data_IF_391173555696
#
_entry.id   IF_391173555696
#
_cell.length_a   1.000
_cell.length_b   1.000
_cell.length_c   1.000
_cell.angle_alpha   90.00
_cell.angle_beta   90.00
_cell.angle_gamma   90.00
#
_symmetry.space_group_name_H-M   'P 1'
#
loop_
_entity.id
_entity.type
_entity.pdbx_description
1 polymer ?
#
# COMPACT_ATOMS: atom_id res chain seq x y z
N UNK A 1 -2.28 -8.69 48.73
CA UNK A 1 -1.95 -7.47 48.11
C UNK A 1 -2.07 -8.45 47.02
N UNK A 2 -2.41 -8.36 45.73
CA UNK A 2 -2.48 -8.35 44.37
C UNK A 2 -2.47 -7.39 43.74
N UNK A 3 -0.81 -7.12 43.58
CA UNK A 3 -0.79 -6.16 42.15
C UNK A 3 -1.07 -6.68 40.79
N UNK A 4 -1.94 -5.81 40.51
CA UNK A 4 -2.58 -6.41 39.44
C UNK A 4 -1.48 -5.18 38.15
N UNK A 5 -0.60 -5.68 37.79
CA UNK A 5 0.46 -5.39 36.58
C UNK A 5 -1.04 -4.56 35.93
N UNK A 6 -1.20 -3.42 35.97
CA UNK A 6 -1.72 -2.73 35.12
C UNK A 6 -1.05 -2.67 33.61
N UNK A 7 -0.98 -3.67 32.80
CA UNK A 7 -0.20 -3.53 31.57
C UNK A 7 -1.12 -2.68 30.63
N UNK A 8 -1.63 -1.72 31.29
CA UNK A 8 -2.54 -0.78 30.23
C UNK A 8 -1.56 0.27 29.15
N UNK A 9 -1.20 0.13 27.93
CA UNK A 9 -0.76 0.37 27.28
C UNK A 9 -1.32 1.89 26.23
N UNK A 10 -0.61 3.35 27.17
CA UNK A 10 -1.48 4.54 26.87
C UNK A 10 -1.34 4.81 25.29
N UNK A 11 -2.41 5.03 24.51
CA UNK A 11 -2.96 5.34 23.23
C UNK A 11 -3.61 6.43 23.09
N UNK A 12 -2.93 7.47 22.32
CA UNK A 12 -2.93 8.84 21.78
C UNK A 12 -3.10 8.59 20.04
N UNK A 13 -4.02 9.59 19.54
CA UNK A 13 -3.82 10.06 17.97
C UNK A 13 -3.44 11.11 17.78
N UNK A 14 -2.36 11.46 16.65
CA UNK A 14 -1.65 12.37 16.08
C UNK A 14 -2.90 13.39 15.48
N UNK A 15 -2.94 14.79 15.71
CA UNK A 15 -3.88 16.17 15.28
C UNK A 15 -3.22 15.79 13.58
N UNK A 16 -1.94 15.98 13.82
CA UNK A 16 -1.36 15.86 12.17
C UNK A 16 -1.36 14.48 11.66
N UNK A 17 -1.83 13.94 10.23
CA UNK A 17 -2.21 12.84 10.18
C UNK A 17 -1.41 12.68 9.21
N UNK A 18 0.12 12.24 9.15
CA UNK A 18 1.01 11.88 7.55
C UNK A 18 0.62 11.31 6.74
N UNK A 19 0.83 12.15 5.29
CA UNK A 19 0.35 10.80 4.29
C UNK A 19 1.61 10.01 3.81
N UNK A 20 1.14 8.72 4.90
CA UNK A 20 1.24 7.58 4.63
C UNK A 20 0.79 6.95 3.31
N UNK A 21 1.54 5.94 2.76
CA UNK A 21 0.73 5.02 1.72
C UNK A 21 1.26 3.57 2.14
N UNK A 22 0.54 2.66 1.91
CA UNK A 22 1.05 1.36 2.48
C UNK A 22 1.36 0.20 0.62
N UNK A 23 2.44 -0.06 0.43
CA UNK A 23 2.61 -0.70 -0.52
C UNK A 23 2.71 -2.13 -0.32
N UNK A 24 2.43 -3.24 -1.01
CA UNK A 24 2.47 -4.50 -1.07
C UNK A 24 3.52 -5.03 -1.71
N UNK A 25 4.78 -5.36 -1.20
CA UNK A 25 6.09 -5.68 -1.73
C UNK A 25 5.93 -6.96 -2.61
N UNK A 26 6.05 -7.46 -3.75
CA UNK A 26 6.44 -8.77 -3.66
C UNK A 26 7.64 -9.57 -2.64
N UNK A 27 7.50 -10.72 -2.75
CA UNK A 27 8.35 -11.51 -1.85
C UNK A 27 9.96 -10.84 -2.65
N UNK A 28 10.33 -11.13 -4.05
CA UNK A 28 11.57 -11.33 -4.19
C UNK A 28 12.00 -9.56 -4.28
N UNK A 29 11.29 -8.48 -4.52
CA UNK A 29 11.43 -6.64 -4.56
C UNK A 29 11.72 -6.68 -3.06
N UNK A 30 10.98 -7.49 -2.14
CA UNK A 30 11.06 -7.18 -0.38
C UNK A 30 12.84 -7.61 -0.56
N UNK A 31 13.39 -8.87 -0.99
CA UNK A 31 14.67 -9.46 -1.04
C UNK A 31 15.67 -8.58 -1.46
N UNK A 32 15.48 -7.58 -2.44
CA UNK A 32 15.87 -7.04 -3.34
C UNK A 32 16.47 -5.61 -2.69
N UNK A 33 15.60 -5.25 -2.04
CA UNK A 33 15.60 -4.19 -1.03
C UNK A 33 16.32 -4.64 0.32
N UNK A 34 16.50 -5.44 0.73
CA UNK A 34 16.79 -6.25 2.10
C UNK A 34 18.45 -6.76 1.59
N UNK A 35 18.82 -6.58 0.11
CA UNK A 35 19.98 -6.62 0.20
C UNK A 35 21.59 -5.53 0.19
N UNK A 36 22.50 -6.40 0.04
CA UNK A 36 23.65 -5.56 0.37
C UNK A 36 23.75 -4.16 -0.65
N UNK A 37 22.99 -4.21 -2.06
CA UNK A 37 23.10 -3.61 -2.58
C UNK A 37 21.68 -3.02 -3.21
N UNK A 38 21.11 -2.10 -2.67
CA UNK A 38 19.55 -2.31 -2.90
C UNK A 38 19.47 -1.52 -4.08
N UNK A 39 18.37 -1.58 -5.08
CA UNK A 39 18.62 -1.16 -5.76
C UNK A 39 17.50 -0.16 -6.06
N UNK A 40 18.21 1.54 -6.22
CA UNK A 40 17.16 2.53 -6.55
C UNK A 40 15.81 1.97 -7.53
N UNK A 41 14.48 2.24 -6.43
CA UNK A 41 13.32 2.13 -7.28
C UNK A 41 12.65 4.01 -7.54
N UNK A 42 12.27 3.96 -9.07
CA UNK A 42 11.62 5.02 -9.29
C UNK A 42 10.12 4.89 -9.77
N UNK A 43 9.70 6.11 -9.23
CA UNK A 43 7.93 5.68 -10.26
C UNK A 43 7.55 6.87 -11.31
N UNK A 44 7.29 6.09 -11.98
CA UNK A 44 6.88 7.02 -13.16
C UNK A 44 5.86 6.80 -13.47
N UNK A 45 4.56 7.86 -14.49
CA UNK A 45 3.64 7.87 -14.72
C UNK A 45 3.83 7.24 -16.62
N UNK A 46 2.86 6.39 -16.83
CA UNK A 46 2.16 6.02 -17.67
C UNK A 46 1.64 7.37 -18.91
N UNK A 47 1.71 7.41 -19.72
CA UNK A 47 0.81 8.56 -20.74
C UNK A 47 -0.20 7.61 -20.56
N UNK A 48 -1.49 8.69 -20.25
CA UNK A 48 -2.90 8.84 -20.33
C UNK A 48 -3.09 8.35 -21.68
N UNK A 49 -4.02 8.00 -22.62
CA UNK A 49 -3.85 7.82 -23.78
C UNK A 49 -6.39 8.33 -24.05
N UNK A 50 -6.42 8.09 -24.92
CA UNK A 50 -8.16 8.92 -24.95
C UNK A 50 -8.76 7.78 -24.55
N UNK A 51 -8.50 6.08 -24.46
CA UNK A 51 -8.95 4.95 -24.28
C UNK A 51 -8.80 4.58 -22.52
N UNK A 52 -7.64 4.80 -21.58
CA UNK A 52 -6.72 4.51 -20.88
C UNK A 52 -6.56 5.75 -19.76
N UNK A 53 -6.60 5.88 -18.91
CA UNK A 53 -6.09 7.00 -17.88
C UNK A 53 -4.50 6.56 -17.70
N UNK A 54 -3.48 7.59 -17.04
CA UNK A 54 -2.44 7.43 -16.98
C UNK A 54 -2.43 6.39 -15.66
N UNK A 55 -1.51 5.40 -15.50
CA UNK A 55 -1.22 4.59 -14.29
C UNK A 55 0.69 4.98 -13.71
N UNK A 56 0.34 4.83 -12.20
CA UNK A 56 2.02 4.59 -12.10
C UNK A 56 2.15 3.46 -12.04
N UNK A 57 3.66 3.37 -12.25
CA UNK A 57 4.58 2.49 -12.62
C UNK A 57 6.24 2.60 -11.39
N UNK A 58 6.05 1.46 -11.11
CA UNK A 58 7.23 1.35 -10.61
C UNK A 58 8.44 0.73 -10.65
N UNK A 59 9.54 1.04 -10.77
CA UNK A 59 10.67 0.48 -11.89
C UNK A 59 11.80 -0.13 -11.21
N UNK A 60 12.03 -1.54 -11.05
CA UNK A 60 13.12 -1.66 -10.50
C UNK A 60 14.56 -2.72 -11.20
N UNK A 61 15.42 -1.78 -11.90
CA UNK A 61 16.01 -2.22 -13.15
C UNK A 61 14.88 -2.98 -13.93
N UNK A 62 15.30 -3.86 -14.48
CA UNK A 62 14.20 -4.31 -15.75
C UNK A 62 13.03 -4.62 -15.37
N UNK A 63 12.51 -4.67 -14.18
CA UNK A 63 11.13 -5.04 -13.74
C UNK A 63 10.23 -4.08 -13.51
N UNK A 64 9.14 -4.02 -14.35
CA UNK A 64 8.16 -2.76 -14.01
C UNK A 64 7.12 -3.15 -13.58
N UNK A 65 6.08 -2.75 -12.70
CA UNK A 65 5.55 -3.13 -11.63
C UNK A 65 4.26 -1.71 -11.74
N UNK A 66 2.91 -2.04 -12.42
CA UNK A 66 1.55 -1.29 -12.26
C UNK A 66 1.62 -1.28 -10.84
N UNK A 67 0.92 0.16 -10.38
CA UNK A 67 0.84 0.23 -9.11
C UNK A 67 -0.90 0.82 -9.17
N UNK A 68 -1.81 -0.49 -8.33
CA UNK A 68 -3.03 -0.47 -8.52
C UNK A 68 -3.33 -0.22 -6.69
N UNK A 69 -4.34 1.10 -6.79
CA UNK A 69 -4.96 1.06 -5.53
C UNK A 69 -6.09 0.27 -4.99
N UNK A 70 -6.04 -0.34 -3.98
CA UNK A 70 -7.11 -1.10 -3.29
C UNK A 70 -7.41 -0.92 -2.34
N UNK A 71 -8.99 -0.35 -1.77
CA UNK A 71 -9.66 0.08 -0.75
C UNK A 71 -9.75 -1.31 0.25
N UNK A 72 -9.82 -0.94 1.54
CA UNK A 72 -10.19 -2.21 2.57
C UNK A 72 -11.10 -1.57 3.03
N UNK A 73 -11.87 -2.20 3.83
CA UNK A 73 -13.15 -1.95 4.83
C UNK A 73 -12.98 -1.72 5.82
N UNK A 74 -11.47 -1.98 6.57
CA UNK A 74 -11.19 -2.53 7.53
C UNK A 74 -10.11 -0.94 7.85
N UNK A 75 -10.33 -0.44 9.24
CA UNK A 75 -9.75 1.11 9.08
C UNK A 75 -8.01 0.19 10.14
N UNK A 76 -7.18 0.31 9.03
CA UNK A 76 -5.60 0.69 9.43
C UNK A 76 -5.04 1.64 9.82
N UNK A 77 -4.59 1.82 11.28
CA UNK A 77 -3.43 2.52 11.59
C UNK A 77 -2.12 2.31 11.75
N UNK A 78 -1.40 3.34 11.44
CA UNK A 78 -0.01 3.18 11.47
C UNK A 78 0.36 3.83 12.61
N UNK A 79 0.71 3.16 13.64
CA UNK A 79 1.26 3.54 15.07
C UNK A 79 3.01 3.89 15.06
N UNK A 80 2.78 4.65 15.79
CA UNK A 80 4.43 5.22 16.13
C UNK A 80 4.97 4.89 17.59
N UNK A 81 5.92 4.11 18.05
CA UNK A 81 6.14 4.30 19.16
C UNK A 81 6.49 5.59 20.08
N UNK A 82 6.16 6.09 20.83
CA UNK A 82 5.72 7.60 21.97
C UNK A 82 5.75 6.97 23.39
N UNK A 83 6.42 8.36 23.99
CA UNK A 83 5.84 8.95 25.54
C UNK A 83 5.03 9.56 26.07
N UNK A 84 4.59 9.23 27.25
CA UNK A 84 3.82 10.14 28.15
C UNK A 84 4.30 11.42 28.14
N UNK A 85 3.59 12.33 28.16
CA UNK A 85 3.98 13.65 28.31
C UNK A 85 3.22 14.01 29.73
N UNK A 86 4.13 15.11 30.35
CA UNK A 86 3.01 16.11 31.53
C UNK A 86 2.05 16.54 31.02
N UNK A 87 1.00 16.25 31.21
CA UNK A 87 -0.42 17.14 31.25
C UNK A 87 -0.71 18.14 31.96
N UNK A 88 -1.40 19.36 32.27
CA UNK A 88 -1.54 20.80 33.27
C UNK A 88 -2.19 20.06 34.62
N UNK A 89 -2.54 18.41 34.74
CA UNK A 89 -2.73 18.09 35.87
C UNK A 89 -1.37 16.92 36.60
N UNK A 90 -0.75 17.04 35.73
CA UNK A 90 0.52 16.65 36.61
C UNK A 90 1.70 17.49 36.85
N UNK A 91 2.31 16.97 38.28
CA UNK A 91 3.35 17.67 38.47
C UNK A 91 4.20 17.59 37.88
N UNK A 92 4.88 18.55 37.25
CA UNK A 92 5.98 18.47 35.81
C UNK A 92 7.56 18.15 36.38
N UNK A 93 7.84 18.24 37.87
CA UNK A 93 8.92 17.50 38.50
C UNK A 93 8.91 16.18 38.76
N UNK A 94 8.04 15.67 39.29
CA UNK A 94 7.39 14.02 39.57
C UNK A 94 6.86 13.12 38.51
N UNK A 95 6.35 14.05 37.17
CA UNK A 95 6.04 12.99 36.40
C UNK A 95 6.93 12.15 35.89
N UNK A 96 6.88 10.67 35.70
CA UNK A 96 7.37 10.12 35.04
C UNK A 96 6.91 9.15 33.67
N UNK A 97 7.68 9.72 32.83
CA UNK A 97 7.22 8.97 30.87
C UNK A 97 7.08 7.98 30.93
N UNK A 98 5.94 7.38 30.79
CA UNK A 98 5.88 6.11 30.40
C UNK A 98 5.78 5.80 28.77
N UNK A 99 5.85 4.35 28.48
CA UNK A 99 5.67 4.16 26.95
C UNK A 99 4.81 4.08 26.70
N UNK A 100 4.82 4.59 25.67
CA UNK A 100 3.03 4.97 24.83
C UNK A 100 2.83 4.62 23.61
N UNK A 101 2.02 4.45 22.65
CA UNK A 101 1.76 4.65 20.97
C UNK A 101 0.66 5.53 20.71
N UNK A 102 1.21 6.32 19.31
CA UNK A 102 0.37 7.47 18.76
C UNK A 102 -0.16 7.06 17.55
N UNK A 103 -1.42 7.06 17.22
CA UNK A 103 -1.88 7.19 15.88
C UNK A 103 -1.24 8.02 14.83
N UNK A 104 -0.03 8.06 13.96
CA UNK A 104 0.07 9.15 12.97
C UNK A 104 -0.19 8.89 11.87
N UNK A 105 -1.39 8.01 11.28
CA UNK A 105 -2.21 7.76 10.05
C UNK A 105 -3.08 6.99 9.73
N UNK A 106 -4.28 7.24 9.52
CA UNK A 106 -4.92 6.23 9.18
C UNK A 106 -5.11 5.75 7.42
N UNK A 107 -4.87 4.81 7.12
CA UNK A 107 -5.08 3.99 5.69
C UNK A 107 -6.22 3.33 5.77
N UNK A 108 -6.89 4.15 4.17
CA UNK A 108 -8.58 3.18 3.55
C UNK A 108 -8.33 2.34 2.64
N UNK A 109 -6.62 2.03 2.20
CA UNK A 109 -6.13 1.92 0.54
C UNK A 109 -4.90 1.43 1.18
N UNK A 110 -4.69 0.23 0.10
CA UNK A 110 -3.28 -0.46 -0.02
C UNK A 110 -2.88 0.09 -1.18
N UNK A 111 -1.92 -0.04 -1.68
CA UNK A 111 -1.46 -0.19 -3.42
C UNK A 111 -0.78 -1.76 -3.63
N UNK A 112 -1.32 -2.08 -4.09
CA UNK A 112 -0.81 -3.19 -4.79
C UNK A 112 0.27 -3.39 -5.80
N UNK A 113 1.37 -4.16 -6.31
CA UNK A 113 2.48 -4.00 -7.93
C UNK A 113 1.59 -5.06 -8.16
N UNK A 114 1.21 -4.96 -9.64
CA UNK A 114 1.01 -5.80 -10.77
C UNK A 114 2.35 -6.17 -11.60
N UNK A 115 3.45 -7.04 -11.50
CA UNK A 115 4.59 -7.29 -12.32
C UNK A 115 4.16 -6.80 -13.70
N UNK A 116 4.55 -6.12 -14.94
CA UNK A 116 4.03 -6.12 -16.24
C UNK A 116 5.45 -6.67 -17.12
N UNK A 117 5.09 -7.99 -17.31
CA UNK A 117 5.92 -8.68 -18.46
C UNK A 117 5.82 -8.08 -19.23
N UNK A 118 6.74 -7.50 -20.07
CA UNK A 118 7.32 -6.58 -21.00
C UNK A 118 6.46 -7.56 -22.35
N UNK A 119 6.04 -6.58 -22.89
CA UNK A 119 4.77 -6.93 -24.27
C UNK A 119 5.60 -8.08 -24.84
N UNK A 120 5.19 -9.26 -24.12
CA UNK A 120 4.92 -10.26 -25.21
C UNK A 120 3.83 -9.95 -26.10
N UNK A 121 4.08 -9.46 -27.37
CA UNK A 121 3.49 -9.13 -28.35
C UNK A 121 2.16 -10.08 -28.45
N UNK A 122 1.13 -9.85 -28.10
CA UNK A 122 0.05 -10.59 -27.44
C UNK A 122 -0.41 -11.08 -29.38
N UNK A 123 -0.31 -12.04 -29.89
CA UNK A 123 -1.07 -12.65 -30.99
C UNK A 123 -1.96 -11.80 -31.40
N UNK A 124 -2.45 -11.43 -32.78
CA UNK A 124 -3.54 -10.92 -32.60
C UNK A 124 -4.60 -12.09 -32.40
N UNK A 125 -5.75 -11.82 -31.98
CA UNK A 125 -6.70 -12.12 -31.28
C UNK A 125 -7.87 -12.46 -32.35
N UNK A 126 -7.06 -13.61 -33.45
CA UNK A 126 -8.04 -13.98 -34.46
C UNK A 126 -8.93 -14.91 -33.46
N UNK A 127 -10.00 -14.55 -33.65
CA UNK A 127 -11.21 -14.59 -34.01
C UNK A 127 -12.95 -14.64 -33.18
N UNK A 128 -13.42 -13.59 -34.14
CA UNK A 128 -14.54 -13.26 -33.41
C UNK A 128 -15.67 -14.67 -33.00
N UNK A 129 -15.91 -14.24 -32.06
CA UNK A 129 -17.27 -15.57 -31.45
C UNK A 129 -18.25 -15.13 -32.34
N UNK A 130 -18.46 -13.98 -32.40
CA UNK A 130 -19.99 -13.29 -33.26
C UNK A 130 -19.81 -13.39 -34.69
N UNK A 131 -19.16 -13.95 -35.24
CA UNK A 131 -19.11 -15.01 -36.52
C UNK A 131 -19.39 -15.99 -36.34
N UNK A 132 -18.95 -16.76 -35.65
CA UNK A 132 -19.56 -18.50 -35.49
C UNK A 132 -20.98 -18.22 -35.43
N UNK A 133 -21.20 -17.77 -34.51
CA UNK A 133 -23.36 -17.57 -34.70
C UNK A 133 -24.11 -16.84 -35.69
N UNK A 134 -23.67 -15.95 -36.13
CA UNK A 134 -24.58 -15.45 -37.35
C UNK A 134 -24.51 -16.22 -38.67
N UNK A 135 -23.77 -17.36 -38.73
CA UNK A 135 -23.76 -18.47 -40.18
C UNK A 135 -24.88 -19.65 -39.36
N UNK A 136 -24.93 -19.65 -38.65
CA UNK A 136 -26.05 -20.79 -37.66
C UNK A 136 -27.44 -20.41 -37.97
N UNK A 137 -27.86 -18.94 -38.47
CA UNK A 137 -29.29 -18.25 -38.44
C UNK A 137 -29.76 -18.09 -40.24
N UNK A 138 -28.90 -18.53 -40.81
CA UNK A 138 -29.45 -18.49 -42.13
C UNK A 138 -29.55 -19.68 -42.94
N UNK A 139 -29.79 -20.71 -42.46
CA UNK A 139 -29.97 -22.61 -42.53
C UNK A 139 -31.63 -22.49 -42.43
N UNK A 140 -32.44 -22.27 -42.90
CA UNK A 140 -33.77 -23.12 -43.10
C UNK A 140 -34.96 -22.33 -43.80
#
# INVERSE_FOLDING_TARGET
MATQYQNDIPFSASHSQQSFKLLELPPELLALLESENPPVLSITSSPATETTPGYAILSSGDKKYQMRQKNTSNPIMLLEPSSTKPTDADDGETFISQPSVTAISKIEDTIELILQEGEAKAPPKVNKWHEKFAKSRAGK
#
